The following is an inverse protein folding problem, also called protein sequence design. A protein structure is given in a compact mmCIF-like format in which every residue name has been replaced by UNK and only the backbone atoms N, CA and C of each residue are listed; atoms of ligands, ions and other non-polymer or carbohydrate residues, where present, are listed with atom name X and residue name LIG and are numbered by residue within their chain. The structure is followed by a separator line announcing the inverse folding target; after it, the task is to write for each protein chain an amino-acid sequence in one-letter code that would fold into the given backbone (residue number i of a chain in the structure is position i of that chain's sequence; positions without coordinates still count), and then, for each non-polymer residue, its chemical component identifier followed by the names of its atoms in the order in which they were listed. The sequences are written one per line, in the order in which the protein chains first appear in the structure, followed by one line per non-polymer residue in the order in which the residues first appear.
data_IF_315990536389
#
_entry.id   IF_315990536389
#
_cell.length_a   1.000
_cell.length_b   1.000
_cell.length_c   1.000
_cell.angle_alpha   90.00
_cell.angle_beta   90.00
_cell.angle_gamma   90.00
#
_symmetry.space_group_name_H-M   'P 1'
#
loop_
_entity.id
_entity.type
_entity.pdbx_description
1 polymer ?
#
# COMPACT_ATOMS: atom_id res chain seq x y z
N UNK A 1 0.45 -5.61 -6.85
CA UNK A 1 0.87 -4.37 -7.53
C UNK A 1 -0.60 -3.45 -7.27
N UNK A 2 0.15 -2.42 -6.97
CA UNK A 2 -0.88 -0.82 -6.82
C UNK A 2 -2.03 -0.75 -7.97
N UNK A 3 -1.62 -0.89 -9.44
CA UNK A 3 -1.80 -0.48 -10.11
C UNK A 3 -2.52 -1.60 -11.46
N UNK A 4 -2.28 -2.87 -10.97
CA UNK A 4 -2.64 -4.04 -11.96
C UNK A 4 -4.43 -4.17 -11.93
N UNK A 5 -4.95 -4.40 -12.84
CA UNK A 5 -6.46 -5.05 -12.81
C UNK A 5 -6.55 -6.25 -13.63
N UNK A 6 -7.44 -6.68 -13.69
CA UNK A 6 -7.69 -8.38 -14.19
C UNK A 6 -6.94 -8.68 -15.74
N UNK A 7 -7.36 -7.55 -16.16
CA UNK A 7 -6.85 -7.27 -17.77
C UNK A 7 -5.60 -6.93 -18.11
N UNK A 8 -4.58 -6.75 -16.94
CA UNK A 8 -3.37 -6.17 -17.32
C UNK A 8 -2.40 -7.58 -18.03
N UNK A 9 -1.83 -7.00 -18.77
CA UNK A 9 -0.56 -7.91 -19.42
C UNK A 9 0.50 -7.18 -19.96
N UNK A 10 1.28 -7.96 -20.31
CA UNK A 10 3.01 -7.59 -20.93
C UNK A 10 2.37 -6.40 -21.87
N UNK A 11 1.45 -6.46 -22.98
CA UNK A 11 1.50 -5.78 -24.20
C UNK A 11 0.52 -4.08 -23.45
N UNK A 12 0.10 -3.89 -22.33
CA UNK A 12 -0.68 -3.11 -21.99
C UNK A 12 -0.28 -2.65 -20.50
N UNK A 13 0.64 -3.03 -19.87
CA UNK A 13 1.56 -2.63 -18.76
C UNK A 13 2.11 -1.11 -18.17
N UNK A 14 2.59 -0.76 -19.81
CA UNK A 14 3.28 0.25 -19.79
C UNK A 14 1.93 1.60 -19.83
N UNK A 15 1.00 1.52 -20.31
CA UNK A 15 0.01 2.46 -19.98
C UNK A 15 -0.93 2.22 -18.90
N UNK A 16 -0.91 1.10 -18.26
CA UNK A 16 -1.44 1.04 -16.42
C UNK A 16 -0.98 1.58 -15.40
N UNK A 17 0.41 1.77 -15.52
CA UNK A 17 1.07 2.18 -14.32
C UNK A 17 1.89 3.35 -14.24
N UNK A 18 2.14 4.39 -13.78
CA UNK A 18 2.21 5.49 -14.33
C UNK A 18 4.06 5.91 -14.47
N UNK A 19 4.54 6.43 -14.71
CA UNK A 19 5.88 6.35 -15.19
C UNK A 19 7.15 7.05 -14.41
N UNK A 20 5.98 7.87 -13.35
CA UNK A 20 7.55 7.87 -12.12
C UNK A 20 7.36 7.15 -11.22
N UNK A 21 6.22 5.85 -11.25
CA UNK A 21 6.08 5.12 -10.13
C UNK A 21 6.81 3.76 -11.13
N UNK A 22 6.67 4.12 -12.11
CA UNK A 22 7.82 2.65 -12.67
C UNK A 22 8.75 2.71 -12.39
N UNK A 23 9.19 4.01 -12.32
CA UNK A 23 10.78 4.64 -12.71
C UNK A 23 11.18 3.94 -11.53
N UNK A 24 10.67 4.60 -9.99
CA UNK A 24 10.75 4.71 -8.71
C UNK A 24 10.84 3.37 -8.37
N UNK A 25 10.24 2.65 -8.40
CA UNK A 25 10.47 1.04 -8.29
C UNK A 25 11.17 0.06 -9.05
N UNK A 26 11.47 0.34 -10.34
CA UNK A 26 12.04 -0.72 -11.10
C UNK A 26 14.02 -0.07 -11.64
N UNK A 27 14.22 1.19 -11.09
CA UNK A 27 15.16 1.90 -11.53
C UNK A 27 15.09 2.24 -13.03
N UNK A 28 14.23 1.59 -14.10
CA UNK A 28 14.69 1.81 -15.37
C UNK A 28 13.19 2.99 -15.71
N UNK A 29 13.34 3.69 -17.23
CA UNK A 29 11.71 4.47 -17.68
C UNK A 29 10.94 3.20 -18.34
N UNK A 30 9.64 3.65 -18.80
CA UNK A 30 8.94 3.64 -19.41
C UNK A 30 9.26 2.99 -20.86
N UNK A 31 10.31 4.00 -21.36
CA UNK A 31 10.78 4.33 -22.55
C UNK A 31 11.72 2.67 -22.79
N UNK A 32 12.45 2.74 -22.11
CA UNK A 32 13.58 1.62 -21.57
C UNK A 32 12.72 0.50 -21.80
N UNK A 33 12.07 -0.15 -20.70
CA UNK A 33 10.90 -1.19 -20.96
C UNK A 33 10.44 -1.64 -22.02
N UNK A 34 10.04 -0.28 -22.62
CA UNK A 34 9.17 -0.40 -24.15
C UNK A 34 10.37 -0.90 -25.12
N UNK A 35 11.84 -0.78 -24.90
CA UNK A 35 12.79 -0.58 -25.54
C UNK A 35 13.55 -2.55 -25.22
N UNK A 36 13.19 -2.84 -24.18
CA UNK A 36 13.38 -4.35 -23.55
C UNK A 36 12.12 -5.23 -24.09
N UNK A 37 11.12 -4.76 -24.13
CA UNK A 37 9.86 -5.66 -24.64
C UNK A 37 9.88 -5.50 -26.22
N UNK A 38 9.72 -4.81 -26.78
CA UNK A 38 9.29 -4.19 -28.55
C UNK A 38 10.75 -4.14 -28.95
N UNK A 39 11.93 -3.93 -28.55
CA UNK A 39 12.96 -3.50 -29.48
C UNK A 39 13.04 -2.52 -29.95
N UNK A 40 14.35 -2.08 -30.78
CA UNK A 40 14.08 -0.09 -31.64
C UNK A 40 16.13 -0.37 -31.69
N UNK A 41 15.58 0.92 -32.41
CA UNK A 41 17.16 1.44 -32.75
C UNK A 41 17.61 2.31 -31.33
N UNK A 42 19.12 2.01 -31.08
CA UNK A 42 19.69 2.99 -30.48
C UNK A 42 20.76 3.53 -30.47
N UNK A 43 21.42 4.39 -29.96
CA UNK A 43 22.61 5.05 -30.04
C UNK A 43 23.60 4.43 -29.37
N UNK A 44 24.38 3.32 -29.37
CA UNK A 44 25.58 3.44 -28.74
C UNK A 44 26.58 4.44 -27.96
N UNK A 45 26.63 4.30 -26.76
CA UNK A 45 27.44 5.50 -26.26
C UNK A 45 29.16 5.43 -26.51
N UNK A 46 29.16 4.17 -26.86
CA UNK A 46 31.08 4.03 -26.98
C UNK A 46 31.51 4.66 -28.01
N UNK A 47 30.81 3.96 -29.27
CA UNK A 47 31.16 4.19 -30.72
C UNK A 47 30.23 5.33 -31.46
N UNK A 48 28.99 5.86 -30.60
CA UNK A 48 27.93 7.03 -31.17
C UNK A 48 27.39 6.44 -32.47
N UNK A 49 27.43 4.81 -33.19
CA UNK A 49 27.17 4.27 -33.95
C UNK A 49 25.61 4.10 -33.69
N UNK A 50 24.52 3.77 -34.42
CA UNK A 50 23.10 3.45 -34.59
C UNK A 50 23.06 1.72 -34.38
N UNK A 51 22.65 1.13 -33.27
CA UNK A 51 22.47 0.04 -33.38
C UNK A 51 20.94 -0.86 -32.94
N UNK A 52 20.73 -1.89 -33.41
CA UNK A 52 19.27 -1.90 -33.16
C UNK A 52 19.07 -3.51 -32.28
N UNK A 53 18.41 -3.32 -31.26
CA UNK A 53 18.51 -4.19 -30.55
C UNK A 53 17.23 -5.15 -30.31
N UNK A 54 17.08 -5.99 -31.03
CA UNK A 54 15.38 -7.16 -31.61
C UNK A 54 14.49 -7.70 -30.25
N UNK A 55 14.78 -6.43 -28.45
CA UNK A 55 13.44 -6.81 -27.90
C UNK A 55 13.36 -8.05 -27.10
N UNK A 56 11.88 -8.51 -26.98
CA UNK A 56 11.68 -9.82 -26.55
C UNK A 56 12.72 -10.58 -25.11
N UNK A 57 12.73 -9.17 -24.42
CA UNK A 57 13.41 -9.75 -23.18
C UNK A 57 12.25 -10.24 -21.80
N UNK A 58 11.03 -10.08 -22.33
CA UNK A 58 10.27 -10.66 -21.30
C UNK A 58 9.44 -11.41 -22.42
N UNK A 59 9.33 -12.91 -21.53
CA UNK A 59 8.07 -13.80 -22.27
C UNK A 59 6.74 -13.32 -21.72
N UNK A 60 5.73 -13.36 -22.82
CA UNK A 60 4.46 -12.50 -22.62
C UNK A 60 3.50 -13.84 -21.88
N UNK A 61 3.69 -15.24 -22.13
CA UNK A 61 3.22 -16.06 -20.93
C UNK A 61 3.44 -15.98 -19.94
N UNK A 62 4.96 -16.43 -19.56
CA UNK A 62 5.21 -16.22 -18.09
C UNK A 62 5.23 -14.85 -17.40
N UNK A 63 4.98 -13.62 -17.94
CA UNK A 63 4.92 -12.19 -17.21
C UNK A 63 3.07 -12.21 -17.21
N UNK A 64 2.46 -12.66 -17.81
CA UNK A 64 0.98 -12.92 -17.85
C UNK A 64 0.61 -13.86 -16.88
N UNK A 65 0.43 -14.82 -16.49
CA UNK A 65 0.73 -15.72 -15.75
C UNK A 65 0.93 -15.64 -14.66
N UNK A 66 2.29 -14.59 -14.38
CA UNK A 66 2.75 -14.05 -13.05
C UNK A 66 1.68 -13.12 -12.74
N UNK A 67 1.26 -12.10 -13.51
CA UNK A 67 0.37 -10.69 -13.00
C UNK A 67 -1.03 -11.93 -12.55
N UNK A 68 -1.37 -12.91 -13.20
CA UNK A 68 -2.58 -13.59 -13.11
C UNK A 68 -2.60 -13.80 -11.33
N UNK A 69 -1.45 -14.93 -11.17
CA UNK A 69 -1.15 -15.51 -9.77
C UNK A 69 -1.16 -14.24 -8.96
N UNK A 70 -0.45 -12.99 -9.20
CA UNK A 70 -0.02 -12.08 -8.16
C UNK A 70 -1.58 -11.95 -7.85
N UNK A 71 -2.55 -11.27 -8.91
CA UNK A 71 -3.44 -11.11 -8.62
C UNK A 71 -4.66 -11.84 -7.56
N UNK A 72 -4.67 -12.95 -8.22
CA UNK A 72 -5.45 -14.11 -7.17
C UNK A 72 -4.82 -13.97 -5.67
N UNK A 73 -3.28 -14.00 -5.82
CA UNK A 73 -3.16 -14.16 -4.39
C UNK A 73 -3.06 -13.14 -3.61
N UNK A 74 -3.64 -11.86 -4.12
CA UNK A 74 -3.70 -10.46 -3.44
C UNK A 74 -5.24 -10.49 -2.89
N UNK A 75 -6.21 -10.92 -3.76
CA UNK A 75 -7.69 -11.16 -3.45
C UNK A 75 -7.86 -12.70 -2.32
N UNK A 76 -6.91 -13.21 -2.13
CA UNK A 76 -7.48 -14.44 -1.09
C UNK A 76 -6.53 -13.97 -0.13
N UNK A 77 -5.34 -13.04 0.12
CA UNK A 77 -5.55 -12.21 1.31
C UNK A 77 -6.13 -11.11 1.61
N UNK A 78 -6.56 -10.44 0.82
CA UNK A 78 -7.26 -9.31 1.18
C UNK A 78 -7.97 -8.82 2.08
N UNK A 79 -8.26 -10.06 2.92
CA UNK A 79 -8.90 -9.49 3.78
C UNK A 79 -7.94 -10.13 5.20
N UNK A 80 -7.62 -9.21 5.88
CA UNK A 80 -6.79 -9.17 7.00
C UNK A 80 -7.44 -9.85 8.70
N UNK A 81 -8.74 -9.59 8.58
CA UNK A 81 -9.55 -10.25 9.34
C UNK A 81 -9.63 -11.52 9.84
N UNK A 82 -9.40 -12.36 8.54
CA UNK A 82 -9.65 -13.72 8.68
C UNK A 82 -8.28 -14.08 9.15
N UNK A 83 -8.48 -14.95 10.37
CA UNK A 83 -7.52 -15.13 11.86
C UNK A 83 -6.73 -16.70 10.78
N UNK A 84 -7.62 -17.76 9.82
CA UNK A 84 -6.70 -18.57 9.48
C UNK A 84 -5.56 -17.69 8.11
N UNK A 85 -5.89 -16.79 7.91
CA UNK A 85 -4.80 -16.08 7.29
C UNK A 85 -3.31 -16.31 8.04
N UNK A 86 -2.36 -16.72 7.81
CA UNK A 86 -1.15 -16.47 8.63
C UNK A 86 -0.04 -16.21 7.83
N UNK A 87 -0.36 -16.14 6.64
CA UNK A 87 0.61 -15.41 5.89
C UNK A 87 -0.13 -13.62 5.12
N UNK A 88 0.79 -13.05 4.61
CA UNK A 88 0.52 -11.36 4.49
C UNK A 88 1.08 -11.47 3.19
N UNK A 89 0.45 -10.69 2.43
CA UNK A 89 0.94 -10.57 0.88
C UNK A 89 2.19 -9.74 0.45
N UNK A 90 2.73 -8.91 1.84
CA UNK A 90 4.05 -8.45 1.78
C UNK A 90 4.88 -9.31 1.85
N UNK A 91 5.01 -10.67 2.33
CA UNK A 91 5.38 -12.05 2.16
C UNK A 91 6.04 -11.93 1.04
N UNK A 92 5.46 -12.19 -0.39
CA UNK A 92 5.84 -12.22 -1.92
C UNK A 92 6.16 -10.94 -1.92
N UNK A 93 6.37 -9.92 -2.01
CA UNK A 93 6.70 -8.85 -2.14
C UNK A 93 8.57 -8.70 -2.20
N UNK A 94 9.14 -8.63 -3.08
CA UNK A 94 10.56 -9.25 -2.81
C UNK A 94 11.22 -7.55 -2.41
N UNK A 95 12.71 -7.50 -1.40
CA UNK A 95 12.93 -6.32 -1.16
C UNK A 95 13.25 -5.48 -2.11
N UNK A 96 13.05 -4.30 -2.01
CA UNK A 96 13.00 -3.09 -3.02
C UNK A 96 14.40 -2.54 -2.84
N UNK A 97 15.19 -1.96 -3.87
CA UNK A 97 16.42 -1.38 -4.03
C UNK A 97 16.12 0.18 -3.23
N UNK A 98 15.46 0.77 -3.07
CA UNK A 98 14.67 2.20 -2.65
C UNK A 98 14.10 1.91 -1.13
N UNK A 99 15.28 0.76 -0.07
CA UNK A 99 14.59 1.46 0.90
C UNK A 99 13.21 0.84 1.68
N UNK A 100 12.89 0.15 0.81
CA UNK A 100 11.13 0.10 0.91
C UNK A 100 11.07 -1.22 1.83
N UNK A 101 11.50 -1.43 3.08
CA UNK A 101 11.79 -2.42 3.82
C UNK A 101 10.26 -2.43 4.44
N UNK A 102 9.65 -3.54 4.41
CA UNK A 102 8.37 -3.46 5.08
C UNK A 102 8.60 -4.33 6.68
N UNK A 103 8.10 -3.76 7.70
CA UNK A 103 8.31 -4.22 8.73
C UNK A 103 6.97 -5.48 8.86
N UNK A 104 7.81 -6.53 9.37
CA UNK A 104 6.92 -7.75 8.98
C UNK A 104 5.75 -8.13 10.10
N UNK A 105 4.74 -8.70 9.70
CA UNK A 105 3.13 -8.61 10.67
C UNK A 105 3.70 -9.32 11.74
N UNK A 106 4.37 -9.71 12.15
CA UNK A 106 4.87 -10.25 13.45
C UNK A 106 5.45 -9.38 14.61
N UNK A 107 6.14 -8.50 14.26
CA UNK A 107 7.11 -7.33 14.21
C UNK A 107 5.35 -6.02 14.71
N UNK A 108 5.07 -5.80 13.83
CA UNK A 108 3.84 -4.75 14.15
C UNK A 108 2.68 -5.37 15.00
N UNK A 109 2.53 -7.07 15.25
CA UNK A 109 1.54 -6.92 16.40
C UNK A 109 2.08 -6.79 17.26
N UNK A 110 3.74 -7.15 17.83
CA UNK A 110 4.01 -6.67 18.74
C UNK A 110 4.42 -5.82 19.67
N UNK A 111 4.58 -4.62 18.62
CA UNK A 111 4.53 -3.02 18.73
C UNK A 111 2.93 -2.03 18.75
N UNK A 112 2.24 -2.59 18.63
CA UNK A 112 0.76 -2.33 18.80
C UNK A 112 0.51 -3.03 20.29
N UNK A 113 0.74 -4.45 20.74
CA UNK A 113 0.82 -5.31 21.96
C UNK A 113 1.47 -4.17 23.24
N UNK A 114 2.76 -3.98 22.66
CA UNK A 114 2.96 -2.76 23.74
C UNK A 114 2.42 -1.41 23.67
N UNK A 115 1.82 -0.91 22.43
CA UNK A 115 0.82 0.29 22.71
C UNK A 115 -0.09 0.02 23.66
N UNK A 116 -1.01 -1.32 23.29
CA UNK A 116 -1.83 -1.24 24.21
C UNK A 116 -1.51 -1.64 25.64
N UNK A 117 -0.52 -2.69 26.20
CA UNK A 117 0.05 -2.07 27.64
C UNK A 117 0.57 -0.95 28.29
N UNK A 118 1.10 -0.20 27.17
CA UNK A 118 1.46 1.34 28.05
C UNK A 118 -0.20 1.96 27.75
N UNK A 119 -0.80 1.66 27.06
CA UNK A 119 -2.02 2.49 27.49
C UNK A 119 -3.31 1.87 27.46
N UNK A 120 -3.65 1.37 29.03
CA UNK A 120 -5.00 0.01 29.06
C UNK A 120 -5.82 0.63 28.45
N UNK A 121 -7.01 -0.26 27.73
CA UNK A 121 -8.33 0.80 26.94
C UNK A 121 -8.26 1.38 26.14
N UNK A 122 -7.14 1.45 25.70
CA UNK A 122 -6.82 2.65 24.62
C UNK A 122 -7.57 2.20 22.91
N UNK A 123 -8.13 0.95 23.10
CA UNK A 123 -8.61 0.55 21.84
C UNK A 123 -10.78 0.07 22.36
N UNK A 124 -10.71 0.57 23.12
CA UNK A 124 -12.04 0.76 24.01
C UNK A 124 -12.64 1.34 23.94
N UNK A 125 -11.88 2.66 24.12
CA UNK A 125 -12.51 4.16 23.86
C UNK A 125 -12.56 4.82 22.29
N UNK A 126 -14.04 4.92 22.39
CA UNK A 126 -14.23 4.98 20.94
C UNK A 126 -14.28 6.67 20.52
N UNK A 127 -13.78 7.33 21.03
CA UNK A 127 -12.98 8.60 20.91
C UNK A 127 -11.58 8.96 20.57
N UNK A 128 -10.80 7.58 20.93
CA UNK A 128 -9.51 7.38 20.74
C UNK A 128 -8.92 7.46 19.00
N UNK A 129 -7.77 8.32 19.08
CA UNK A 129 -7.87 8.52 17.97
C UNK A 129 -6.21 8.15 17.52
N UNK A 130 -5.47 6.95 16.42
CA UNK A 130 -4.28 6.41 15.96
C UNK A 130 -3.86 6.86 14.94
N UNK A 131 -2.83 7.45 14.78
CA UNK A 131 -1.93 8.07 13.58
C UNK A 131 -0.61 6.95 13.55
N UNK A 132 -0.98 6.89 11.99
CA UNK A 132 0.25 6.66 11.87
C UNK A 132 1.28 7.73 10.85
N UNK A 133 2.07 8.47 11.23
CA UNK A 133 2.77 9.54 10.30
C UNK A 133 3.68 9.34 9.22
N UNK A 134 4.10 7.73 8.83
CA UNK A 134 4.64 7.41 8.14
C UNK A 134 4.47 5.98 7.27
N UNK A 135 2.86 5.66 6.98
CA UNK A 135 2.35 4.59 6.75
C UNK A 135 3.32 4.03 5.44
N UNK A 136 3.93 2.76 5.49
CA UNK A 136 4.46 2.27 4.21
C UNK A 136 3.18 1.14 3.77
N UNK A 137 3.37 0.09 4.40
CA UNK A 137 1.74 -1.01 3.94
C UNK A 137 0.82 -0.72 4.33
N UNK A 138 0.81 -0.52 5.07
CA UNK A 138 -0.67 -0.04 5.84
C UNK A 138 -0.62 -1.16 7.22
N UNK A 139 0.14 -2.07 7.31
CA UNK A 139 0.32 -2.80 8.48
C UNK A 139 -0.48 -2.37 9.99
N UNK A 140 0.47 -1.38 10.30
CA UNK A 140 -0.13 -0.87 11.64
C UNK A 140 -1.01 -0.11 11.63
N UNK A 141 -2.01 0.30 10.60
CA UNK A 141 -3.18 0.92 10.45
C UNK A 141 -4.30 -0.35 10.68
N UNK A 142 -3.94 -1.33 9.66
CA UNK A 142 -4.52 -2.95 9.49
C UNK A 142 -5.02 -3.92 11.00
N UNK A 143 -3.75 -3.53 11.62
CA UNK A 143 -3.52 -4.28 12.85
C UNK A 143 -4.58 -3.46 14.45
N UNK A 144 -4.37 -2.13 14.51
CA UNK A 144 -5.16 -1.23 15.18
C UNK A 144 -6.84 -1.41 14.39
N UNK A 145 -7.08 -1.38 13.25
CA UNK A 145 -8.62 -1.40 13.00
C UNK A 145 -9.08 -2.47 13.13
N UNK A 146 -7.80 -4.05 13.03
CA UNK A 146 -9.03 -4.77 13.71
C UNK A 146 -8.90 -5.15 15.41
N UNK A 147 -8.35 -4.37 16.25
CA UNK A 147 -8.18 -4.24 17.53
C UNK A 147 -9.31 -3.74 18.04
N UNK A 148 -9.74 -2.22 17.43
CA UNK A 148 -10.80 -1.30 17.24
C UNK A 148 -12.17 -2.23 16.50
N UNK A 149 -11.87 -2.89 15.84
CA UNK A 149 -13.88 -3.93 15.30
C UNK A 149 -13.76 -5.23 16.72
N UNK A 150 -12.56 -5.13 16.84
CA UNK A 150 -12.88 -6.03 18.23
C UNK A 150 -13.28 -5.76 19.25
N UNK A 151 -13.18 -4.57 19.62
CA UNK A 151 -12.97 -3.70 21.11
C UNK A 151 -15.11 -4.17 21.74
N UNK A 152 -14.92 -4.39 22.62
CA UNK A 152 -16.29 -4.61 23.30
C UNK A 152 -17.34 -3.25 23.06
N UNK A 153 -16.84 -2.39 23.46
CA UNK A 153 -17.54 -0.73 23.40
C UNK A 153 -17.92 -0.49 22.21
N UNK A 154 -16.77 -0.63 20.86
CA UNK A 154 -17.34 -0.60 19.81
C UNK A 154 -18.50 -1.59 19.46
N UNK A 155 -18.24 -2.58 19.36
CA UNK A 155 -19.23 -3.58 19.37
C UNK A 155 -21.01 -3.37 19.88
N UNK A 156 -21.11 -2.98 21.18
CA UNK A 156 -22.05 -2.69 21.89
C UNK A 156 -22.64 -1.03 21.05
N UNK A 157 -21.60 -0.35 21.00
CA UNK A 157 -22.25 1.29 20.44
C UNK A 157 -22.37 1.08 18.75
N UNK A 158 -21.97 -0.20 17.94
CA UNK A 158 -22.07 -0.16 16.29
C UNK A 158 -22.20 -1.26 16.63
N UNK A 159 -23.60 -1.94 16.85
CA UNK A 159 -24.33 -3.34 16.36
C UNK A 159 -24.00 -4.08 15.00
N UNK A 160 -24.34 -2.83 13.76
CA UNK A 160 -24.20 -3.15 12.95
C UNK A 160 -22.37 -2.99 12.17
N UNK A 161 -21.87 -3.74 11.89
CA UNK A 161 -20.58 -3.94 11.40
C UNK A 161 -19.89 -3.06 10.63
N UNK A 162 -20.99 -2.86 9.52
CA UNK A 162 -20.53 -1.93 7.94
C UNK A 162 -20.73 -0.37 9.05
N UNK A 163 -21.14 -0.24 9.62
CA UNK A 163 -20.93 1.32 10.49
C UNK A 163 -19.94 1.42 11.59
N UNK A 164 -19.65 0.52 12.53
CA UNK A 164 -18.50 0.35 13.18
C UNK A 164 -17.38 0.68 12.40
N UNK A 165 -17.08 -0.24 11.12
CA UNK A 165 -16.11 0.13 10.31
C UNK A 165 -15.74 1.78 9.70
N UNK A 166 -17.19 1.98 9.36
CA UNK A 166 -17.58 3.43 8.99
C UNK A 166 -16.90 4.57 10.36
N UNK A 167 -17.27 3.88 11.41
CA UNK A 167 -16.88 5.17 12.98
C UNK A 167 -15.13 4.61 12.75
N UNK A 168 -14.37 3.61 12.46
CA UNK A 168 -13.19 3.75 12.97
C UNK A 168 -12.28 4.45 12.01
N UNK A 169 -12.89 3.72 10.57
CA UNK A 169 -11.95 4.74 9.41
C UNK A 169 -12.36 6.46 9.04
N UNK A 170 -13.19 7.33 9.63
CA UNK A 170 -13.75 8.19 9.66
C UNK A 170 -13.31 9.11 11.13
N UNK A 171 -13.04 8.56 11.79
CA UNK A 171 -13.11 8.89 13.08
C UNK A 171 -11.84 8.61 14.37
N UNK A 172 -11.35 6.94 14.01
CA UNK A 172 -10.39 6.70 14.87
C UNK A 172 -9.20 6.34 14.54
N UNK A 173 -8.70 6.31 13.19
CA UNK A 173 -7.71 5.62 12.09
C UNK A 173 -7.19 7.36 10.89
N UNK A 174 -6.22 7.35 11.12
CA UNK A 174 -5.20 8.15 10.77
C UNK A 174 -4.24 7.80 10.00
N UNK A 175 -4.20 7.53 8.87
CA UNK A 175 -2.43 7.48 8.18
C UNK A 175 -1.75 8.39 6.87
N UNK A 176 -0.42 8.62 6.99
CA UNK A 176 0.03 9.72 6.01
C UNK A 176 1.34 8.83 5.40
N UNK A 177 1.03 8.64 3.46
CA UNK A 177 1.78 7.99 3.06
C UNK A 177 2.86 8.79 2.22
N UNK A 178 4.08 9.09 2.50
CA UNK A 178 5.34 10.21 2.05
C UNK A 178 5.23 9.64 0.22
N UNK A 179 4.63 8.70 -0.41
CA UNK A 179 4.99 8.53 -2.09
C UNK A 179 3.74 8.15 -2.38
N UNK A 180 2.96 8.82 -3.66
CA UNK A 180 1.91 7.93 -4.40
C UNK A 180 1.57 6.48 -4.53
N UNK A 181 3.14 5.95 -4.92
CA UNK A 181 3.36 4.18 -4.87
C UNK A 181 2.38 4.10 -3.35
N UNK A 182 3.44 4.46 -2.34
CA UNK A 182 3.49 4.33 -0.73
C UNK A 182 1.83 4.20 -0.48
N UNK A 183 1.44 5.26 -1.26
CA UNK A 183 -0.33 5.48 -0.69
C UNK A 183 -0.90 4.44 -1.18
N UNK A 184 -1.09 3.94 -2.88
CA UNK A 184 -1.87 3.55 -3.33
C UNK A 184 -1.48 1.74 -2.83
N UNK A 185 -0.18 1.34 -2.17
CA UNK A 185 -0.03 0.20 -1.45
C UNK A 185 -0.99 0.27 -0.39
N UNK A 186 -0.49 0.56 0.48
CA UNK A 186 -1.14 0.91 1.89
C UNK A 186 -2.82 0.81 1.96
N UNK A 187 -3.39 1.73 0.98
CA UNK A 187 -4.54 1.63 0.87
C UNK A 187 -5.52 0.49 0.61
N UNK A 188 -4.75 -0.15 -0.80
CA UNK A 188 -5.03 -1.35 -1.34
C UNK A 188 -4.42 -2.38 -0.40
N UNK A 189 -3.87 -2.40 0.85
CA UNK A 189 -4.48 -3.30 1.64
C UNK A 189 -5.23 -3.00 2.83
N UNK A 190 -5.15 -1.52 3.24
CA UNK A 190 -6.16 -1.67 4.17
C UNK A 190 -7.42 -1.65 4.00
N UNK A 191 -7.41 -1.50 2.97
CA UNK A 191 -9.25 -1.01 2.29
C UNK A 191 -9.61 -2.48 1.11
N UNK A 192 -8.65 -3.79 1.06
CA UNK A 192 -8.95 -4.53 0.24
C UNK A 192 -10.34 -5.81 0.53
N UNK A 193 -10.06 -5.63 1.93
CA UNK A 193 -11.33 -6.28 2.60
C UNK A 193 -12.77 -5.95 2.46
N UNK A 194 -12.86 -4.77 2.07
CA UNK A 194 -14.11 -4.13 1.08
C UNK A 194 -14.02 -3.91 -0.84
N UNK A 195 -14.54 -4.89 -0.54
CA UNK A 195 -14.81 -5.54 -2.53
C UNK A 195 -15.86 -4.47 -2.78
N UNK A 196 -17.66 -4.51 -2.34
CA UNK A 196 -17.61 -3.54 -2.60
C UNK A 196 -17.66 -1.99 -2.19
N UNK A 197 -16.96 -1.66 -2.15
CA UNK A 197 -16.04 0.07 -1.88
C UNK A 197 -16.91 0.92 -0.72
N UNK A 198 -17.83 0.08 0.48
CA UNK A 198 -18.76 0.57 0.86
C UNK A 198 -18.02 1.80 1.76
N UNK A 199 -16.83 1.92 1.94
CA UNK A 199 -15.80 2.73 3.13
C UNK A 199 -15.24 3.82 2.31
N UNK A 200 -16.01 4.93 1.92
CA UNK A 200 -15.62 6.12 1.04
C UNK A 200 -15.18 7.03 1.59
N UNK A 201 -15.52 7.20 2.97
CA UNK A 201 -14.58 8.14 3.58
C UNK A 201 -13.66 7.82 4.82
N UNK A 202 -12.05 8.24 4.96
CA UNK A 202 -11.07 7.73 5.26
C UNK A 202 -10.34 8.89 5.75
N UNK A 203 -9.65 8.83 7.04
CA UNK A 203 -9.01 9.77 7.35
C UNK A 203 -6.85 9.07 6.58
N UNK A 204 -6.93 8.12 5.76
CA UNK A 204 -5.84 8.02 5.07
C UNK A 204 -5.33 8.93 3.83
N UNK A 205 -4.22 9.70 3.90
CA UNK A 205 -3.84 11.10 3.11
C UNK A 205 -2.40 10.41 2.61
N UNK A 206 -1.98 10.96 1.30
CA UNK A 206 -0.73 11.36 0.68
C UNK A 206 -0.18 12.31 1.15
N UNK A 207 0.70 12.44 1.82
CA UNK A 207 1.36 13.45 2.49
C UNK A 207 3.41 12.94 2.86
N UNK A 208 4.26 13.79 2.56
CA UNK A 208 5.13 13.27 3.46
C UNK A 208 5.45 14.61 4.19
N UNK A 209 5.76 13.71 5.73
CA UNK A 209 5.88 14.21 6.77
C UNK A 209 7.23 15.01 7.37
N UNK A 210 7.82 14.69 6.24
CA UNK A 210 9.42 14.70 7.10
C UNK A 210 9.87 16.18 6.56
N UNK A 211 9.46 16.58 5.53
CA UNK A 211 9.77 18.21 5.56
C UNK A 211 8.92 19.49 6.88
N UNK A 212 8.24 18.77 7.32
CA UNK A 212 7.05 18.95 8.16
C UNK A 212 7.98 19.19 9.99
N UNK A 213 8.40 17.69 9.97
CA UNK A 213 9.13 17.71 10.83
C UNK A 213 10.51 18.53 11.52
N UNK A 214 11.16 18.72 10.20
CA UNK A 214 12.21 19.44 9.85
C UNK A 214 11.98 20.60 10.00
N UNK A 215 11.16 21.51 9.61
CA UNK A 215 10.43 22.74 9.36
C UNK A 215 9.99 23.01 10.98
N UNK A 216 9.59 22.21 11.92
CA UNK A 216 8.61 21.70 13.45
C UNK A 216 7.14 22.37 13.03
N UNK A 217 6.68 22.17 11.73
CA UNK A 217 5.56 22.81 11.58
C UNK A 217 4.24 21.60 11.39
N UNK A 218 4.89 20.49 12.03
CA UNK A 218 3.92 18.98 11.85
C UNK A 218 2.50 19.54 12.60
N UNK A 219 2.27 19.85 13.61
CA UNK A 219 1.51 20.31 14.61
C UNK A 219 0.31 20.65 13.29
N UNK A 220 0.42 22.04 12.68
CA UNK A 220 -0.50 22.59 11.96
C UNK A 220 -0.63 21.52 10.74
N UNK A 221 0.33 21.45 10.39
CA UNK A 221 0.22 21.17 8.81
C UNK A 221 -0.28 19.42 9.18
N UNK A 222 -0.76 18.67 10.07
CA UNK A 222 -1.67 17.93 10.50
C UNK A 222 -3.34 18.39 11.32
N UNK A 223 -3.20 19.51 11.24
CA UNK A 223 -4.61 20.29 11.54
C UNK A 223 -5.13 20.93 10.39
N UNK A 224 -4.53 21.12 9.14
CA UNK A 224 -4.43 21.73 8.11
C UNK A 224 -5.51 20.41 7.12
N UNK A 225 -4.55 19.11 7.38
CA UNK A 225 -4.66 18.21 6.21
C UNK A 225 -6.19 17.32 6.92
N UNK A 226 -6.38 17.03 8.33
CA UNK A 226 -7.37 16.64 8.33
C UNK A 226 -8.72 17.14 8.81
N UNK A 227 -8.91 18.36 8.54
CA UNK A 227 -10.09 19.35 8.97
C UNK A 227 -10.69 18.98 7.33
#
# INVERSE_FOLDING_TARGET
MAYGKEDTTLDNFDTIVPAEVFKEVTTITLDEFKMLRDGGDYIDKETGEVKHFNGKLFDPVVFNDSIKSFLELKQKLANYFDENNKEDIFDYIPPQKTNQIYTPKKVVIEMVDNLEKENPDCFEDINKTFIDLYMKSGLYIAEIVKRLFKSKTLKRQFINEKERLKHIFEKQVYGLAPTEIIYHIAINYILGFDKDKEIKKYNLKLFNTIPSVQARTLEKDLDEIFK
#
